data_IF_101806390499
#
_entry.id   IF_101806390499
#
_cell.length_a   1.000
_cell.length_b   1.000
_cell.length_c   1.000
_cell.angle_alpha   90.00
_cell.angle_beta   90.00
_cell.angle_gamma   90.00
#
_symmetry.space_group_name_H-M   'P 1'
#
loop_
_entity.id
_entity.type
_entity.pdbx_description
1 polymer ?
#
# COMPACT_ATOMS: atom_id res chain seq x y z
N UNK A 1 12.69 12.09 8.66
CA UNK A 1 12.10 12.92 9.74
C UNK A 1 11.50 11.68 10.79
N UNK A 2 11.51 12.54 11.90
CA UNK A 2 11.17 11.56 13.27
C UNK A 2 10.13 12.46 13.48
N UNK A 3 8.55 11.96 14.16
CA UNK A 3 7.68 12.73 14.35
C UNK A 3 8.00 12.98 16.09
N UNK A 4 7.47 14.65 16.04
CA UNK A 4 8.30 15.00 17.55
C UNK A 4 6.80 15.33 18.22
N UNK A 5 5.38 15.72 17.38
CA UNK A 5 4.21 15.26 18.32
C UNK A 5 3.80 14.15 18.75
N UNK A 6 3.74 13.11 17.99
CA UNK A 6 4.20 11.61 18.87
C UNK A 6 4.94 11.26 19.59
N UNK A 7 6.01 11.20 19.68
CA UNK A 7 7.19 11.36 21.16
C UNK A 7 6.55 12.03 21.67
N UNK A 8 6.40 13.10 21.76
CA UNK A 8 6.24 14.04 23.11
C UNK A 8 5.26 13.95 23.44
N UNK A 9 3.67 13.08 22.31
CA UNK A 9 2.59 13.19 22.74
C UNK A 9 1.68 14.13 22.81
N UNK A 10 2.20 14.97 21.93
CA UNK A 10 1.03 16.54 21.54
C UNK A 10 0.30 15.51 20.28
N UNK A 11 -0.66 16.33 20.60
CA UNK A 11 -2.10 16.88 19.34
C UNK A 11 -1.12 17.58 18.22
N UNK A 12 -0.96 17.34 16.87
CA UNK A 12 -0.60 18.57 15.94
C UNK A 12 -1.44 19.57 15.59
N UNK A 13 -2.25 19.74 16.40
CA UNK A 13 -2.58 21.29 16.83
C UNK A 13 -2.52 21.94 18.08
N UNK A 14 -1.55 21.52 19.16
CA UNK A 14 -1.11 22.07 20.20
C UNK A 14 -0.64 23.69 20.31
N UNK A 15 -0.83 24.13 21.26
CA UNK A 15 -0.91 25.42 21.45
C UNK A 15 0.71 25.69 21.80
N UNK A 16 1.61 26.74 22.00
CA UNK A 16 3.11 27.15 22.01
C UNK A 16 2.83 26.71 23.70
N UNK A 17 2.16 27.28 24.51
CA UNK A 17 2.53 26.90 25.82
C UNK A 17 2.53 25.30 26.54
N UNK A 18 1.49 24.28 25.68
CA UNK A 18 1.80 23.12 25.91
C UNK A 18 2.68 22.27 25.15
N UNK A 19 3.30 23.03 24.05
CA UNK A 19 4.55 23.02 23.00
C UNK A 19 6.05 22.66 24.06
N UNK A 20 5.77 23.99 24.98
CA UNK A 20 7.02 24.33 25.58
C UNK A 20 7.07 23.68 27.17
N UNK A 21 5.24 23.15 27.89
CA UNK A 21 6.06 22.26 28.87
C UNK A 21 5.96 20.51 28.67
N UNK A 22 5.83 20.00 27.21
CA UNK A 22 6.19 19.23 26.96
C UNK A 22 7.10 19.01 26.54
N UNK A 23 7.88 20.02 26.29
CA UNK A 23 9.65 19.95 25.91
C UNK A 23 10.27 20.12 27.37
N UNK A 24 9.60 20.83 28.00
CA UNK A 24 10.27 20.91 29.41
C UNK A 24 10.46 20.06 30.47
N UNK A 25 9.03 19.00 29.82
CA UNK A 25 8.77 17.90 30.61
C UNK A 25 9.38 16.41 29.79
N UNK A 26 10.42 16.58 28.89
CA UNK A 26 10.74 15.49 28.43
C UNK A 26 12.52 15.24 28.82
N UNK A 27 12.66 14.20 29.47
CA UNK A 27 13.66 13.70 29.83
C UNK A 27 14.74 13.24 28.93
N UNK A 28 14.59 12.95 27.65
CA UNK A 28 15.21 12.71 26.46
C UNK A 28 15.84 13.90 26.08
N UNK A 29 17.31 13.98 26.06
CA UNK A 29 18.24 15.14 25.75
C UNK A 29 18.10 15.55 24.36
N UNK A 30 17.94 14.30 23.41
CA UNK A 30 18.32 14.24 22.04
C UNK A 30 17.55 14.83 21.44
N UNK A 31 15.69 14.17 21.92
CA UNK A 31 14.15 14.86 21.53
C UNK A 31 14.25 15.81 21.76
N UNK A 32 14.16 16.55 23.02
CA UNK A 32 14.15 18.05 23.52
C UNK A 32 15.10 18.82 22.99
N UNK A 33 16.27 18.50 22.02
CA UNK A 33 16.73 19.98 21.75
C UNK A 33 16.32 19.79 20.28
N UNK A 34 15.88 18.91 19.51
CA UNK A 34 15.10 18.80 18.38
C UNK A 34 13.57 19.65 17.98
N UNK A 35 13.27 19.16 19.35
CA UNK A 35 12.00 19.69 19.57
C UNK A 35 12.20 20.64 19.65
N UNK A 36 13.00 21.41 20.40
CA UNK A 36 13.08 23.21 21.11
C UNK A 36 13.58 24.03 19.37
N UNK A 37 14.31 23.23 18.85
CA UNK A 37 14.79 23.87 17.44
C UNK A 37 13.95 24.12 16.28
N UNK A 38 13.03 23.30 16.44
CA UNK A 38 11.99 23.06 15.50
C UNK A 38 10.65 23.59 16.09
N UNK A 39 10.24 23.02 17.37
CA UNK A 39 8.45 23.40 17.55
C UNK A 39 8.50 24.78 17.93
N UNK A 40 9.88 25.80 17.97
CA UNK A 40 9.59 26.75 19.69
C UNK A 40 9.99 28.30 18.43
N UNK A 41 9.92 28.12 16.85
CA UNK A 41 10.22 29.34 15.97
C UNK A 41 8.87 29.00 15.31
N UNK A 42 8.19 29.80 15.52
CA UNK A 42 6.81 29.81 14.44
C UNK A 42 7.29 29.44 12.75
N UNK A 43 8.42 30.02 12.09
CA UNK A 43 8.26 29.67 10.74
C UNK A 43 9.06 28.28 10.73
N UNK A 44 9.87 27.76 11.50
CA UNK A 44 10.37 26.40 11.66
C UNK A 44 9.67 25.37 11.73
N UNK A 45 8.35 25.30 12.82
CA UNK A 45 7.19 25.01 13.25
C UNK A 45 6.29 24.96 11.85
N UNK A 46 5.92 25.87 10.99
CA UNK A 46 4.73 25.98 10.01
C UNK A 46 5.92 25.11 8.76
N UNK A 47 6.97 25.21 8.45
CA UNK A 47 7.53 23.99 7.39
C UNK A 47 7.25 22.69 7.93
N UNK A 48 7.80 22.76 9.55
CA UNK A 48 7.72 21.09 10.28
C UNK A 48 6.11 20.32 9.62
N UNK A 49 5.19 21.34 9.96
CA UNK A 49 3.77 21.31 10.03
C UNK A 49 3.78 20.63 8.80
N UNK A 50 3.90 21.12 7.68
CA UNK A 50 3.77 21.17 6.08
C UNK A 50 4.62 19.93 5.67
N UNK A 51 5.62 19.64 5.99
CA UNK A 51 6.41 18.21 5.99
C UNK A 51 5.98 16.89 6.81
N UNK A 52 5.04 17.64 8.03
CA UNK A 52 4.39 16.26 8.98
C UNK A 52 3.14 15.91 8.22
N UNK A 53 2.04 17.15 7.19
CA UNK A 53 1.23 16.32 7.22
C UNK A 53 1.57 15.88 5.78
N UNK A 54 2.58 16.08 5.04
CA UNK A 54 2.59 15.43 3.75
C UNK A 54 3.05 14.01 3.95
N UNK A 55 3.76 14.12 5.01
CA UNK A 55 4.32 12.28 5.03
C UNK A 55 3.38 11.23 6.13
N UNK A 56 2.52 12.31 6.24
CA UNK A 56 1.26 11.55 7.45
C UNK A 56 0.45 11.01 5.66
N UNK A 57 0.26 11.71 5.25
CA UNK A 57 -0.64 11.80 3.57
C UNK A 57 0.04 10.79 3.25
N UNK A 58 0.96 10.40 2.63
CA UNK A 58 1.94 9.42 2.62
C UNK A 58 1.83 7.93 2.93
N UNK A 59 2.58 7.80 4.61
CA UNK A 59 1.53 6.99 5.53
C UNK A 59 -0.07 6.23 5.11
N UNK A 60 -0.86 7.40 5.32
CA UNK A 60 -1.93 6.58 4.60
C UNK A 60 -2.16 6.27 2.91
N UNK A 61 -1.43 6.63 2.37
CA UNK A 61 -1.72 5.95 1.07
C UNK A 61 -0.80 4.80 1.24
N UNK A 62 0.38 4.77 1.06
CA UNK A 62 0.57 3.50 1.71
C UNK A 62 0.15 2.03 2.58
N UNK A 63 -0.72 3.22 3.28
CA UNK A 63 -1.36 2.13 4.17
C UNK A 63 -2.46 1.33 3.04
N UNK A 64 -3.81 2.21 2.31
CA UNK A 64 -4.72 2.07 1.53
C UNK A 64 -4.03 1.37 0.41
N UNK A 65 -2.86 1.37 -0.05
CA UNK A 65 -2.05 0.36 -1.71
C UNK A 65 -1.50 -1.12 -0.98
N UNK A 66 -1.67 -1.40 0.67
CA UNK A 66 -1.14 -2.40 1.12
C UNK A 66 0.40 -2.80 1.00
N UNK A 67 1.21 -1.28 1.01
CA UNK A 67 2.43 -1.45 0.83
C UNK A 67 3.37 -1.11 2.29
N UNK A 68 2.53 -1.16 3.14
CA UNK A 68 3.26 -0.97 5.02
C UNK A 68 4.20 -2.17 5.22
N UNK A 69 3.92 -3.45 4.08
CA UNK A 69 5.11 -4.13 4.73
C UNK A 69 6.01 -4.52 3.87
N UNK A 70 6.37 -3.40 2.93
CA UNK A 70 7.79 -3.55 1.92
C UNK A 70 9.15 -2.93 2.98
N UNK A 71 10.15 -3.88 2.86
CA UNK A 71 11.58 -3.95 3.57
C UNK A 71 11.87 -2.82 3.96
N UNK A 72 12.21 -1.66 3.00
CA UNK A 72 12.77 -0.78 3.23
C UNK A 72 11.81 0.33 4.08
N UNK A 73 10.43 -0.11 4.41
CA UNK A 73 9.55 0.97 5.36
C UNK A 73 9.94 0.06 6.37
N UNK A 74 10.19 -0.62 7.46
CA UNK A 74 9.97 -1.15 8.39
C UNK A 74 11.21 -0.81 9.07
N UNK A 75 11.95 -0.12 9.45
CA UNK A 75 13.31 0.21 10.40
C UNK A 75 13.51 1.71 10.21
N UNK A 76 13.48 2.59 11.37
CA UNK A 76 13.89 3.62 11.71
C UNK A 76 12.65 4.61 11.90
N UNK A 77 13.07 6.19 11.35
CA UNK A 77 11.88 7.04 11.90
C UNK A 77 11.20 6.87 10.60
N UNK A 78 11.09 6.19 9.57
CA UNK A 78 9.80 5.91 8.68
C UNK A 78 8.83 5.15 9.23
N UNK A 79 8.95 4.66 10.75
CA UNK A 79 7.57 3.91 10.81
C UNK A 79 6.98 4.96 12.07
N UNK A 80 7.28 6.14 12.36
CA UNK A 80 6.46 7.04 13.20
C UNK A 80 5.26 7.65 12.56
N UNK A 81 5.35 7.43 10.84
CA UNK A 81 4.41 7.69 10.13
C UNK A 81 3.61 6.41 9.41
N UNK A 82 4.06 5.31 10.24
CA UNK A 82 3.11 4.26 9.77
C UNK A 82 1.76 3.92 10.24
N UNK A 83 0.79 4.30 9.57
CA UNK A 83 -0.62 3.21 10.05
C UNK A 83 -0.69 1.55 9.51
N UNK A 84 -1.55 1.32 10.72
CA UNK A 84 -1.58 -0.10 10.55
C UNK A 84 -2.51 -0.24 9.65
N UNK A 85 -2.71 -1.07 8.46
CA UNK A 85 -3.25 -1.67 7.27
C UNK A 85 -4.82 -1.03 7.92
N UNK A 86 -5.51 -0.54 7.63
CA UNK A 86 -6.70 0.38 7.93
C UNK A 86 -7.78 -0.62 7.54
N UNK A 87 -8.81 -0.44 7.88
CA UNK A 87 -10.33 -1.64 7.73
C UNK A 87 -10.81 -1.41 6.74
N UNK A 88 -11.15 -2.56 5.77
CA UNK A 88 -10.85 -3.67 4.45
C UNK A 88 -11.39 -2.24 3.49
N UNK A 89 -10.92 -1.97 2.56
CA UNK A 89 -11.25 -1.17 1.47
C UNK A 89 -10.30 -0.56 0.88
N UNK A 90 -9.29 -1.35 0.48
CA UNK A 90 -8.23 -1.21 -0.38
C UNK A 90 -8.89 -1.33 -1.70
N UNK A 91 -8.09 -0.04 -2.45
CA UNK A 91 -8.61 -0.25 -3.48
C UNK A 91 -7.78 -1.48 -4.69
N UNK A 92 -7.20 -1.85 -3.71
CA UNK A 92 -6.29 -3.18 -4.31
C UNK A 92 -6.96 -4.55 -3.59
N UNK A 93 -7.42 -4.64 -2.58
CA UNK A 93 -8.48 -5.72 -2.56
C UNK A 93 -10.09 -5.71 -3.85
N UNK A 94 -10.79 -3.97 -3.57
CA UNK A 94 -11.41 -4.43 -4.62
C UNK A 94 -11.22 -4.40 -6.17
N UNK A 95 -9.91 -4.56 -6.47
CA UNK A 95 -9.20 -4.91 -7.55
C UNK A 95 -9.05 -6.36 -8.03
N UNK A 96 -8.34 -6.73 -6.64
CA UNK A 96 -8.41 -7.88 -6.76
C UNK A 96 -9.67 -9.13 -6.92
N UNK A 97 -10.69 -8.56 -5.89
CA UNK A 97 -12.30 -9.08 -6.58
C UNK A 97 -12.51 -8.41 -7.89
N UNK A 98 -12.30 -7.65 -8.36
CA UNK A 98 -12.52 -7.49 -9.75
C UNK A 98 -12.38 -8.72 -10.19
N UNK A 99 -10.73 -8.70 -10.14
CA UNK A 99 -9.93 -9.93 -10.98
C UNK A 99 -10.01 -10.97 -10.78
N UNK A 100 -10.35 -11.40 -9.23
CA UNK A 100 -11.12 -13.02 -9.22
C UNK A 100 -12.22 -13.14 -10.02
N UNK A 101 -12.79 -11.96 -9.83
CA UNK A 101 -14.19 -12.33 -11.09
C UNK A 101 -13.76 -12.80 -12.12
N UNK A 102 -13.44 -11.87 -12.53
CA UNK A 102 -12.96 -12.24 -14.22
C UNK A 102 -11.97 -13.14 -14.24
N UNK A 103 -11.60 -13.67 -13.39
CA UNK A 103 -10.73 -15.09 -13.83
C UNK A 103 -12.07 -16.16 -13.04
N UNK A 104 -12.83 -16.11 -12.60
CA UNK A 104 -13.57 -17.06 -12.50
C UNK A 104 -14.83 -17.62 -13.37
N UNK A 105 -15.10 -16.39 -14.26
CA UNK A 105 -15.69 -16.45 -15.14
C UNK A 105 -15.12 -16.97 -16.72
N UNK A 106 -13.74 -16.62 -16.47
CA UNK A 106 -12.85 -17.22 -17.73
C UNK A 106 -12.60 -18.46 -18.01
N UNK A 107 -12.94 -19.29 -16.54
CA UNK A 107 -12.25 -20.61 -16.07
C UNK A 107 -13.40 -21.10 -16.38
N UNK A 108 -14.44 -20.59 -15.98
CA UNK A 108 -15.81 -20.92 -15.93
C UNK A 108 -15.75 -21.46 -17.71
N UNK A 109 -16.02 -20.12 -18.42
CA UNK A 109 -16.01 -20.81 -20.00
C UNK A 109 -15.16 -21.85 -20.20
N UNK A 110 -14.21 -21.65 -20.16
CA UNK A 110 -12.81 -22.49 -20.93
C UNK A 110 -13.06 -23.97 -20.11
N UNK A 111 -13.87 -23.94 -18.89
CA UNK A 111 -13.80 -25.46 -18.22
C UNK A 111 -15.64 -25.56 -19.40
N UNK A 112 -15.95 -25.10 -19.37
CA UNK A 112 -17.53 -25.52 -20.36
C UNK A 112 -16.67 -25.63 -21.73
N UNK A 113 -16.12 -25.28 -22.40
CA UNK A 113 -16.23 -24.87 -23.64
C UNK A 113 -14.41 -25.63 -24.43
N UNK A 114 -13.51 -26.20 -23.29
CA UNK A 114 -12.51 -27.13 -22.91
C UNK A 114 -12.82 -28.57 -24.03
N UNK A 115 -13.93 -29.06 -23.54
CA UNK A 115 -13.78 -30.52 -24.51
C UNK A 115 -14.34 -30.13 -25.75
N UNK A 116 -14.94 -29.47 -26.19
CA UNK A 116 -15.31 -29.05 -27.47
C UNK A 116 -14.30 -28.40 -28.39
N UNK A 117 -13.39 -27.62 -28.01
CA UNK A 117 -12.19 -27.36 -28.41
C UNK A 117 -11.58 -28.31 -28.35
N UNK A 118 -11.63 -29.61 -27.52
CA UNK A 118 -10.74 -30.44 -28.15
C UNK A 118 -11.05 -31.66 -28.67
N UNK A 119 -12.42 -31.55 -28.96
CA UNK A 119 -13.15 -32.82 -29.78
C UNK A 119 -12.43 -32.03 -31.51
N UNK A 120 -12.81 -30.90 -31.46
CA UNK A 120 -12.55 -29.76 -32.45
C UNK A 120 -10.96 -30.22 -33.17
N UNK A 121 -10.16 -29.75 -32.14
CA UNK A 121 -9.05 -30.79 -32.68
C UNK A 121 -8.83 -31.58 -33.36
N UNK A 122 -9.28 -32.93 -32.35
CA UNK A 122 -9.40 -34.25 -32.75
C UNK A 122 -9.70 -34.68 -34.14
N UNK A 123 -11.25 -33.86 -34.16
CA UNK A 123 -12.20 -33.96 -35.46
C UNK A 123 -11.25 -33.87 -36.76
N UNK A 124 -10.48 -33.02 -36.59
CA UNK A 124 -9.26 -32.03 -37.36
C UNK A 124 -8.10 -32.54 -37.93
N UNK A 125 -7.58 -33.28 -36.79
CA UNK A 125 -6.54 -34.26 -36.93
C UNK A 125 -6.53 -35.22 -37.54
N UNK A 126 -8.05 -36.15 -37.36
CA UNK A 126 -8.44 -37.49 -38.02
C UNK A 126 -9.09 -36.85 -39.32
N UNK A 127 -9.26 -36.05 -39.78
CA UNK A 127 -10.09 -35.46 -40.98
C UNK A 127 -9.12 -35.09 -42.04
N UNK A 128 -7.78 -34.45 -41.40
CA UNK A 128 -6.44 -34.72 -42.30
C UNK A 128 -5.80 -35.41 -42.35
N UNK A 129 -5.55 -36.54 -41.62
CA UNK A 129 -5.03 -38.19 -41.36
C UNK A 129 -5.84 -39.19 -42.35
N UNK A 130 -7.25 -38.88 -42.62
CA UNK A 130 -8.22 -39.21 -43.79
C UNK A 130 -7.49 -38.48 -45.18
N UNK A 131 -7.46 -37.42 -45.25
CA UNK A 131 -7.20 -36.92 -46.65
C UNK A 131 -6.06 -37.28 -47.10
N UNK A 132 -5.33 -36.94 -46.24
CA UNK A 132 -3.62 -37.55 -46.59
C UNK A 132 -3.66 -38.55 -46.96
N UNK A 133 -3.78 -39.81 -45.91
CA UNK A 133 -3.86 -41.08 -46.64
C UNK A 133 -4.70 -41.64 -47.58
N UNK A 134 -5.90 -40.61 -48.26
CA UNK A 134 -6.23 -41.15 -49.49
C UNK A 134 -5.38 -40.53 -50.78
N UNK A 135 -4.65 -39.69 -50.14
CA UNK A 135 -3.50 -38.81 -51.50
C UNK A 135 -2.07 -39.69 -51.75
N UNK A 136 -2.04 -40.61 -50.71
CA UNK A 136 -1.15 -41.50 -50.84
C UNK A 136 -1.27 -43.10 -51.40
N UNK A 137 -1.61 -43.41 -52.67
CA UNK A 137 -1.98 -44.55 -53.12
C UNK A 137 -0.27 -45.96 -52.72
#
# INVERSE_FOLDING_TARGET
MRDLYQRLRLAPGADDAQIAAAIAACEHTALKADADAVLQTEWRRAEYDALHDTLADIGRLRARLGLTHAPYWRAGPADDFSLPPGPPGSRLEALMGRLEHAARRYNRWRRLHAPWLIAGLVALALGAGVMLGRWMP
#
